data_IF_345650990989
#
_entry.id   IF_345650990989
#
_cell.length_a   1.000
_cell.length_b   1.000
_cell.length_c   1.000
_cell.angle_alpha   90.00
_cell.angle_beta   90.00
_cell.angle_gamma   90.00
#
_symmetry.space_group_name_H-M   'P 1'
#
loop_
_entity.id
_entity.type
_entity.pdbx_description
1 polymer ?
#
# COMPACT_ATOMS: atom_id res chain seq x y z
N UNK A 1 28.58 -22.13 -1.35
CA UNK A 1 27.41 -21.65 -2.83
C UNK A 1 26.78 -20.50 -2.13
N UNK A 2 27.31 -19.54 -2.39
CA UNK A 2 26.12 -18.04 -1.64
C UNK A 2 25.17 -18.32 -2.42
N UNK A 3 23.97 -18.94 -2.46
CA UNK A 3 22.63 -18.38 -2.92
C UNK A 3 22.46 -16.76 -2.45
N UNK A 4 22.38 -16.12 -3.32
CA UNK A 4 22.29 -14.78 -3.52
C UNK A 4 20.25 -15.24 -3.39
N UNK A 5 19.67 -14.69 -2.65
CA UNK A 5 18.23 -15.16 -2.67
C UNK A 5 18.17 -13.04 -3.47
N UNK A 6 17.30 -13.13 -4.48
CA UNK A 6 16.98 -11.72 -5.11
C UNK A 6 15.45 -12.10 -5.23
N UNK A 7 15.11 -11.17 -4.83
CA UNK A 7 13.75 -11.14 -4.57
C UNK A 7 13.30 -9.91 -5.24
N UNK A 8 12.14 -10.17 -6.36
CA UNK A 8 11.79 -8.64 -7.11
C UNK A 8 10.47 -7.85 -6.42
N UNK A 9 11.08 -6.49 -6.10
CA UNK A 9 10.13 -5.81 -5.61
C UNK A 9 9.64 -4.85 -6.08
N UNK A 10 8.45 -4.24 -5.64
CA UNK A 10 7.68 -2.79 -6.57
C UNK A 10 7.82 -1.75 -5.51
N UNK A 11 8.93 -0.72 -5.90
CA UNK A 11 8.85 0.80 -5.33
C UNK A 11 7.02 1.86 -5.75
N UNK A 12 6.49 1.68 -5.15
CA UNK A 12 5.49 2.48 -5.19
C UNK A 12 4.98 3.62 -4.61
N UNK A 13 5.04 4.79 -5.47
CA UNK A 13 4.98 6.00 -5.08
C UNK A 13 3.90 6.43 -4.37
N UNK A 14 3.96 6.99 -3.39
CA UNK A 14 2.24 7.49 -2.90
C UNK A 14 2.82 8.87 -2.19
N UNK A 15 1.61 9.67 -1.59
CA UNK A 15 2.30 11.22 -1.51
C UNK A 15 3.13 11.03 -0.04
N UNK A 16 4.16 11.58 -0.43
CA UNK A 16 5.20 12.00 0.69
C UNK A 16 6.03 11.12 1.37
N UNK A 17 6.12 9.61 -0.16
CA UNK A 17 6.52 8.64 0.04
C UNK A 17 6.72 7.38 -0.91
N UNK A 18 6.88 6.66 -0.29
CA UNK A 18 7.38 5.17 -0.59
C UNK A 18 7.01 3.70 -0.38
N UNK A 19 5.90 2.96 -0.92
CA UNK A 19 5.76 1.88 -0.68
C UNK A 19 6.32 0.82 -1.00
N UNK A 20 6.73 -0.49 -0.83
CA UNK A 20 7.72 -1.18 -0.89
C UNK A 20 7.08 -2.13 -0.69
N UNK A 21 7.12 -3.32 -1.67
CA UNK A 21 5.91 -4.49 -1.94
C UNK A 21 6.56 -5.53 -2.66
N UNK A 22 7.07 -6.51 -2.11
CA UNK A 22 7.12 -8.03 -3.56
C UNK A 22 6.17 -7.84 -4.89
N UNK A 23 6.43 -7.75 -5.61
CA UNK A 23 5.74 -7.70 -7.12
C UNK A 23 5.01 -8.65 -7.20
N UNK A 24 5.31 -9.72 -6.87
CA UNK A 24 4.18 -10.88 -6.99
C UNK A 24 2.76 -10.59 -5.80
N UNK A 25 2.83 -8.98 -5.13
CA UNK A 25 1.84 -8.59 -4.30
C UNK A 25 0.92 -7.67 -5.33
N UNK A 26 1.47 -7.29 -6.21
CA UNK A 26 0.48 -6.48 -7.01
C UNK A 26 -0.01 -6.95 -8.20
N UNK A 27 -1.33 -6.78 -7.91
CA UNK A 27 -2.42 -7.36 -9.28
C UNK A 27 -2.05 -6.70 -10.50
N UNK A 28 -2.22 -5.91 -10.34
CA UNK A 28 -2.57 -4.73 -11.60
C UNK A 28 -2.38 -3.17 -11.29
N UNK A 29 -2.23 -2.26 -12.05
CA UNK A 29 -2.08 -1.13 -11.54
C UNK A 29 -3.26 -0.53 -12.86
N UNK A 30 -4.39 0.51 -12.41
CA UNK A 30 -5.46 0.68 -13.25
C UNK A 30 -4.89 2.58 -12.68
N UNK A 31 -6.12 3.11 -13.84
CA UNK A 31 -6.36 4.15 -13.96
C UNK A 31 -6.92 4.81 -12.31
N UNK A 32 -7.29 6.48 -12.04
CA UNK A 32 -8.23 6.19 -10.76
C UNK A 32 -9.15 6.81 -11.74
N UNK A 33 -10.16 6.19 -10.64
CA UNK A 33 -11.93 6.37 -11.16
C UNK A 33 -12.49 7.15 -9.90
N UNK A 34 -13.29 7.48 -9.93
CA UNK A 34 -13.92 8.27 -8.87
C UNK A 34 -14.76 7.25 -8.15
N UNK A 35 -13.80 6.72 -6.67
CA UNK A 35 -14.52 5.94 -5.68
C UNK A 35 -15.88 6.38 -5.30
N UNK A 36 -16.67 5.03 -4.89
CA UNK A 36 -17.89 5.40 -4.30
C UNK A 36 -17.62 5.55 -3.22
N UNK A 37 -17.83 7.10 -2.61
CA UNK A 37 -17.64 6.68 -0.84
C UNK A 37 -18.30 6.25 0.16
N UNK A 38 -17.71 5.72 1.35
CA UNK A 38 -18.15 4.59 2.06
C UNK A 38 -18.90 5.73 3.34
N UNK A 39 -20.21 5.76 3.35
CA UNK A 39 -20.51 6.71 4.85
C UNK A 39 -19.71 6.45 6.07
N UNK A 40 -19.25 7.49 6.88
CA UNK A 40 -18.80 7.39 7.99
C UNK A 40 -17.51 6.31 8.75
N UNK A 41 -16.87 6.31 6.98
CA UNK A 41 -15.45 5.48 6.84
C UNK A 41 -14.19 6.66 6.94
N UNK A 42 -13.29 6.50 8.10
CA UNK A 42 -12.19 7.60 8.26
C UNK A 42 -11.70 7.71 6.99
N UNK A 43 -11.01 9.02 7.17
CA UNK A 43 -10.46 9.80 5.66
C UNK A 43 -9.41 8.92 4.79
N UNK A 44 -9.04 7.91 5.25
CA UNK A 44 -7.71 7.35 4.52
C UNK A 44 -8.77 6.26 3.73
N UNK A 45 -9.50 5.78 4.29
CA UNK A 45 -10.29 4.40 3.62
C UNK A 45 -11.46 5.60 2.38
N UNK A 46 -11.05 5.71 1.23
CA UNK A 46 -11.52 6.79 0.12
C UNK A 46 -12.60 6.25 -0.60
N UNK A 47 -13.02 4.90 -0.51
CA UNK A 47 -14.12 4.64 -1.34
C UNK A 47 -14.19 3.07 -1.56
N UNK A 48 -15.23 2.95 -2.50
CA UNK A 48 -15.42 1.36 -3.15
C UNK A 48 -14.35 1.84 -4.00
N UNK A 49 -13.96 1.08 -5.33
CA UNK A 49 -14.19 1.50 -7.06
C UNK A 49 -14.42 -0.40 -7.48
N UNK A 50 -15.11 0.07 -8.64
CA UNK A 50 -15.08 -1.62 -9.48
C UNK A 50 -13.90 -1.82 -10.14
N UNK A 51 -13.63 -3.41 -9.72
CA UNK A 51 -12.69 -3.88 -10.86
C UNK A 51 -13.05 -5.29 -11.09
N UNK A 52 -12.54 -5.79 -12.09
CA UNK A 52 -13.17 -7.13 -12.49
C UNK A 52 -14.22 -7.80 -12.05
N UNK A 53 -15.28 -7.53 -11.84
CA UNK A 53 -16.62 -7.42 -10.90
C UNK A 53 -16.52 -7.57 -9.64
N UNK A 54 -15.27 -7.01 -8.88
CA UNK A 54 -15.37 -7.18 -7.51
C UNK A 54 -15.22 -5.06 -7.30
N UNK A 55 -15.83 -5.66 -5.67
CA UNK A 55 -16.09 -4.05 -5.36
C UNK A 55 -15.07 -3.70 -4.35
N UNK A 56 -13.79 -3.51 -4.79
CA UNK A 56 -12.71 -2.96 -4.00
C UNK A 56 -12.27 -2.26 -2.75
N UNK A 57 -12.52 -2.21 -1.90
CA UNK A 57 -11.88 -0.87 -0.97
C UNK A 57 -10.84 -0.39 -1.06
N UNK A 58 -11.26 1.12 -1.38
CA UNK A 58 -9.92 1.82 -1.53
C UNK A 58 -9.57 2.48 -0.92
N UNK A 59 -7.72 2.77 0.14
CA UNK A 59 -7.43 3.32 0.84
C UNK A 59 -6.43 4.00 0.30
N UNK A 60 -5.88 5.30 1.11
CA UNK A 60 -4.50 5.99 1.02
C UNK A 60 -3.85 5.39 2.25
N UNK A 61 -2.51 4.96 1.68
CA UNK A 61 -1.61 4.48 2.79
C UNK A 61 -0.92 6.11 3.39
N UNK A 62 -0.91 6.63 2.57
CA UNK A 62 0.01 8.13 3.30
C UNK A 62 -1.13 8.60 4.63
N UNK A 63 -2.78 8.42 4.03
CA UNK A 63 -3.18 9.01 5.30
C UNK A 63 -3.41 8.01 6.38
N UNK A 64 -3.54 6.89 5.96
CA UNK A 64 -3.37 5.54 7.11
C UNK A 64 -2.10 5.62 8.22
N UNK A 65 -0.80 5.78 7.57
CA UNK A 65 0.21 5.95 8.19
C UNK A 65 0.72 7.37 9.01
N UNK A 66 0.02 8.33 8.72
CA UNK A 66 0.22 9.42 8.91
C UNK A 66 1.34 10.40 7.91
N UNK A 67 1.88 9.69 6.82
CA UNK A 67 2.89 10.60 6.37
C UNK A 67 2.44 11.75 5.32
N UNK A 68 0.73 11.85 5.45
CA UNK A 68 0.48 13.19 5.05
C UNK A 68 -0.94 13.56 5.71
N UNK A 69 -1.49 14.53 5.49
CA UNK A 69 -3.02 14.91 5.88
C UNK A 69 -3.56 15.52 5.01
N UNK A 70 -3.17 15.37 3.74
CA UNK A 70 -4.50 14.84 2.83
C UNK A 70 -4.00 14.26 1.82
N UNK A 71 -4.61 13.87 0.76
CA UNK A 71 -3.86 13.69 -1.12
C UNK A 71 -4.04 14.47 -1.65
N UNK A 72 -3.97 15.71 -1.50
CA UNK A 72 -4.86 16.60 -2.87
C UNK A 72 -5.26 16.28 -4.08
N UNK A 73 -5.19 16.99 -4.91
CA UNK A 73 -5.68 16.76 -6.28
C UNK A 73 -5.26 15.91 -7.36
N UNK A 74 -3.96 15.14 -7.10
CA UNK A 74 -3.11 14.73 -7.98
C UNK A 74 -2.90 13.17 -7.37
N UNK A 75 -4.19 12.21 -7.39
CA UNK A 75 -4.02 11.06 -7.15
C UNK A 75 -4.09 10.62 -8.57
N UNK A 76 -3.24 9.62 -9.29
CA UNK A 76 -3.46 9.33 -10.36
C UNK A 76 -3.43 7.83 -10.76
N UNK A 77 -3.28 7.01 -9.93
CA UNK A 77 -3.53 5.47 -9.80
C UNK A 77 -3.60 4.74 -8.91
N UNK A 78 -4.32 3.79 -9.20
CA UNK A 78 -4.61 2.39 -7.78
C UNK A 78 -3.55 1.24 -8.36
N UNK A 79 -3.19 0.82 -7.90
CA UNK A 79 -2.35 -0.26 -7.58
C UNK A 79 -3.68 -1.27 -6.12
N UNK A 80 -3.95 -2.40 -7.60
CA UNK A 80 -4.90 -3.36 -6.62
C UNK A 80 -3.44 -4.63 -6.63
N UNK A 81 -4.26 -4.68 -4.78
CA UNK A 81 -3.28 -5.67 -4.15
C UNK A 81 -3.95 -6.96 -3.84
N UNK A 82 -2.94 -8.13 -4.45
CA UNK A 82 -3.65 -9.42 -3.35
C UNK A 82 -3.75 -9.07 -2.20
N UNK A 83 -5.05 -9.48 -2.14
CA UNK A 83 -5.23 -9.94 0.03
C UNK A 83 -4.72 -11.07 0.18
N UNK A 84 -4.28 -10.81 1.70
CA UNK A 84 -3.57 -11.67 2.40
C UNK A 84 -4.99 -12.90 3.11
N UNK A 85 -6.03 -12.72 3.05
CA UNK A 85 -7.00 -13.41 3.34
C UNK A 85 -7.23 -13.72 4.82
N UNK A 86 -8.20 -13.52 5.37
CA UNK A 86 -8.85 -14.17 6.80
C UNK A 86 -9.48 -12.97 7.35
N UNK A 87 -9.53 -11.60 7.15
CA UNK A 87 -10.26 -10.49 7.54
C UNK A 87 -11.32 -9.42 6.57
N UNK A 88 -10.80 -9.94 5.13
CA UNK A 88 -12.05 -9.30 3.80
C UNK A 88 -12.12 -10.61 3.36
N UNK A 89 -13.83 -10.77 2.96
CA UNK A 89 -14.37 -11.59 1.84
C UNK A 89 -13.71 -11.25 0.68
N UNK A 90 -12.82 -10.76 0.48
CA UNK A 90 -12.34 -10.93 -0.80
C UNK A 90 -11.21 -10.72 -1.07
N UNK A 91 -10.67 -11.79 -2.33
CA UNK A 91 -8.92 -11.52 -2.66
C UNK A 91 -8.21 -10.62 -2.72
N UNK A 92 -8.94 -9.21 -3.12
CA UNK A 92 -8.10 -7.73 -3.60
C UNK A 92 -8.28 -6.26 -2.50
N UNK A 93 -7.23 -5.77 -3.07
CA UNK A 93 -7.56 -4.51 -2.03
C UNK A 93 -6.73 -3.44 -3.13
N UNK A 94 -7.91 -2.32 -3.08
CA UNK A 94 -7.14 -1.00 -3.94
C UNK A 94 -6.11 -0.12 -2.90
N UNK A 95 -4.92 0.67 -3.58
CA UNK A 95 -4.52 1.31 -3.31
C UNK A 95 -3.85 2.35 -3.82
N UNK A 96 -4.24 3.52 -3.18
CA UNK A 96 -3.98 4.85 -4.16
C UNK A 96 -2.83 4.90 -4.64
N UNK A 97 -1.81 5.15 -5.70
CA UNK A 97 -0.55 5.68 -6.21
C UNK A 97 -0.56 6.64 -7.08
N UNK A 98 0.65 7.78 -6.84
CA UNK A 98 1.04 8.83 -7.50
C UNK A 98 1.48 8.63 -8.64
N UNK A 99 1.74 7.62 -8.74
CA UNK A 99 2.55 6.91 -10.55
C UNK A 99 2.19 5.52 -10.32
N UNK A 100 3.09 5.16 -11.43
CA UNK A 100 3.45 3.92 -11.35
C UNK A 100 4.65 3.12 -10.86
N UNK A 101 4.54 2.09 -10.45
CA UNK A 101 5.43 1.30 -9.65
C UNK A 101 7.01 0.87 -10.81
N UNK A 102 7.68 1.15 -10.11
CA UNK A 102 8.95 1.15 -10.44
C UNK A 102 9.51 -0.42 -9.96
N UNK A 103 9.71 -1.43 -10.84
CA UNK A 103 10.75 -2.67 -10.39
C UNK A 103 11.91 -2.18 -9.48
N UNK A 104 12.37 -3.21 -8.82
CA UNK A 104 13.48 -3.34 -8.13
C UNK A 104 13.92 -4.57 -8.16
N UNK A 105 15.19 -4.64 -7.68
CA UNK A 105 15.56 -6.28 -7.53
C UNK A 105 16.20 -5.85 -5.98
N UNK A 106 15.39 -6.70 -5.14
CA UNK A 106 16.33 -6.34 -3.49
C UNK A 106 17.60 -7.68 -3.04
N UNK A 107 18.08 -7.27 -2.35
CA UNK A 107 18.66 -8.22 -1.86
C UNK A 107 19.07 -7.68 -0.25
N UNK A 108 19.76 -8.44 0.22
CA UNK A 108 20.38 -8.16 2.08
C UNK A 108 21.35 -6.80 1.74
N UNK A 109 21.82 -6.70 0.27
CA UNK A 109 22.85 -5.46 0.36
C UNK A 109 22.07 -4.52 -0.40
N UNK A 110 21.16 -4.82 -0.52
CA UNK A 110 20.54 -3.29 -1.36
C UNK A 110 19.44 -2.90 -0.13
N UNK A 111 19.02 -3.66 0.29
CA UNK A 111 17.45 -3.11 1.27
C UNK A 111 18.19 -3.45 3.25
N UNK A 112 18.47 -2.54 3.66
CA UNK A 112 18.45 -2.42 4.76
C UNK A 112 17.53 -1.63 5.41
N UNK A 113 17.38 -1.92 6.80
CA UNK A 113 16.38 -1.44 7.66
C UNK A 113 16.84 0.47 7.85
N UNK A 114 16.16 1.25 7.67
CA UNK A 114 16.43 2.57 8.07
C UNK A 114 16.61 2.81 9.68
N UNK A 115 17.63 3.56 10.02
CA UNK A 115 18.21 3.92 10.92
C UNK A 115 18.06 4.58 11.80
N UNK A 116 16.24 5.53 11.39
CA UNK A 116 16.01 6.22 11.50
C UNK A 116 14.67 5.86 13.15
N UNK A 117 14.91 6.15 14.20
CA UNK A 117 13.70 5.74 14.71
C UNK A 117 12.91 6.33 14.70
N UNK A 118 11.65 5.77 14.02
CA UNK A 118 10.33 6.44 13.76
C UNK A 118 9.35 6.37 14.75
N UNK A 119 8.35 6.75 15.13
CA UNK A 119 7.25 5.72 16.29
C UNK A 119 6.47 5.11 15.14
N UNK A 120 6.20 4.38 16.19
CA UNK A 120 5.13 3.35 15.38
C UNK A 120 4.08 3.97 15.02
N UNK A 121 3.18 3.36 13.56
CA UNK A 121 2.41 3.80 13.01
C UNK A 121 1.32 2.73 12.41
N UNK A 122 0.26 3.34 12.13
CA UNK A 122 -0.83 2.63 11.67
C UNK A 122 0.09 1.62 10.19
N UNK A 123 -0.47 0.54 9.72
CA UNK A 123 -0.07 0.13 8.59
C UNK A 123 1.21 -0.01 8.29
N UNK A 124 2.23 0.21 8.73
CA UNK A 124 3.95 0.15 9.03
C UNK A 124 4.46 -0.65 9.71
N UNK A 125 5.03 -1.88 8.53
CA UNK A 125 5.38 -2.98 9.21
C UNK A 125 6.95 -2.54 9.61
N UNK A 126 7.73 -1.89 8.55
CA UNK A 126 9.53 -1.40 8.69
C UNK A 126 9.39 -0.03 7.66
N UNK A 127 10.73 0.85 8.20
CA UNK A 127 10.95 1.49 7.16
C UNK A 127 12.32 1.17 6.77
N UNK A 128 12.91 1.18 5.91
CA UNK A 128 13.61 0.56 4.58
C UNK A 128 15.00 1.75 3.64
N UNK A 129 15.91 1.18 3.69
CA UNK A 129 16.76 1.98 2.55
C UNK A 129 16.77 0.84 1.59
N UNK A 130 16.14 1.29 0.17
CA UNK A 130 16.71 0.14 -0.85
C UNK A 130 17.74 1.51 -1.37
N UNK A 131 19.17 1.13 -1.45
CA UNK A 131 20.30 2.40 -2.19
C UNK A 131 20.16 3.25 -1.15
N UNK A 132 19.49 4.50 -2.39
CA UNK A 132 19.75 5.62 -1.65
C UNK A 132 18.18 5.89 -1.27
N UNK A 133 17.35 5.13 -1.47
CA UNK A 133 16.19 5.27 -1.09
C UNK A 133 14.86 4.79 -0.24
N UNK A 134 14.50 6.11 0.37
CA UNK A 134 13.52 5.59 2.00
C UNK A 134 12.19 5.15 1.49
N UNK A 135 11.51 4.02 1.79
CA UNK A 135 10.63 3.04 1.54
C UNK A 135 9.98 2.53 2.73
N UNK A 136 9.08 2.41 2.75
CA UNK A 136 8.21 1.63 3.96
C UNK A 136 7.76 0.64 3.70
N UNK A 137 8.06 -0.65 4.17
CA UNK A 137 7.35 -1.89 3.71
C UNK A 137 5.90 -1.60 5.13
N UNK A 138 4.79 -2.27 3.96
CA UNK A 138 3.13 -2.25 4.93
C UNK A 138 3.00 -3.33 5.35
N UNK A 139 2.14 -3.37 6.70
CA UNK A 139 1.67 -4.06 7.28
C UNK A 139 0.65 -4.65 6.53
N UNK A 140 0.42 -5.36 5.52
CA UNK A 140 -0.55 -6.01 4.55
C UNK A 140 -2.25 -6.23 5.73
N UNK A 141 -1.44 -7.19 6.58
CA UNK A 141 -2.43 -8.17 7.69
C UNK A 141 -3.21 -6.76 8.37
N UNK A 142 -2.03 -6.01 9.18
CA UNK A 142 -2.85 -4.98 10.21
C UNK A 142 -4.02 -3.91 9.03
N UNK A 143 -3.48 -3.73 7.60
CA UNK A 143 -4.51 -2.50 6.51
C UNK A 143 -5.98 -3.71 6.77
N UNK A 144 -5.92 -4.81 6.51
CA UNK A 144 -6.91 -5.56 6.17
C UNK A 144 -7.60 -5.56 7.05
N UNK A 145 -7.10 -5.71 8.63
CA UNK A 145 -7.77 -5.60 9.44
C UNK A 145 -8.64 -4.49 9.70
N UNK A 146 -7.66 -3.00 9.85
CA UNK A 146 -8.17 -1.82 9.93
C UNK A 146 -9.08 -1.61 9.15
N UNK A 147 -9.17 -1.97 7.85
CA UNK A 147 -10.56 -1.92 6.90
C UNK A 147 -11.82 -2.34 6.75
N UNK A 148 -11.43 -3.78 7.22
CA UNK A 148 -12.74 -4.48 7.92
C UNK A 148 -13.13 -3.95 8.93
N UNK A 149 -12.45 -3.44 9.89
CA UNK A 149 -13.11 -3.03 11.47
C UNK A 149 -13.68 -1.69 10.78
N UNK A 150 -13.21 -1.08 10.11
CA UNK A 150 -14.19 0.01 9.76
C UNK A 150 -15.66 -0.04 8.52
N UNK A 151 -15.28 -0.98 8.04
CA UNK A 151 -16.15 -1.66 7.00
C UNK A 151 -17.53 -2.17 7.84
N UNK A 152 -17.29 -2.95 8.95
CA UNK A 152 -18.33 -2.83 9.90
C UNK A 152 -18.66 -1.97 10.94
N UNK A 153 -17.74 -0.78 10.44
CA UNK A 153 -18.66 0.26 11.41
C UNK A 153 -19.50 1.10 10.71
N UNK A 154 -19.26 1.21 9.29
CA UNK A 154 -20.23 1.59 8.54
C UNK A 154 -21.75 1.76 8.38
#
# INVERSE_FOLDING_TARGET
MNEQIEIRGLMIPVTNGRVLLPNASVAEVITLSNPEKIPNAPEWLMGRINWRGWRLPLFSFSLLAGMALDEGSRGTRITVLKALGGHLRMPYIAMLAQGFPRLTTLSPEVMVPSNESMPTRPGVLMNVMVRDDQAVIPDLGQIEQLISDSLAAA
#
